data_IF_572630010334
#
_entry.id   IF_572630010334
#
_cell.length_a   1.000
_cell.length_b   1.000
_cell.length_c   1.000
_cell.angle_alpha   90.00
_cell.angle_beta   90.00
_cell.angle_gamma   90.00
#
_symmetry.space_group_name_H-M   'P 1'
#
loop_
_entity.id
_entity.type
_entity.pdbx_description
1 polymer ?
#
# COMPACT_ATOMS: atom_id res chain seq x y z
N UNK A 1 -22.80 -0.51 -13.93
CA UNK A 1 -22.64 0.53 -13.28
C UNK A 1 -21.02 0.82 -13.00
N UNK A 2 -20.45 -0.29 -12.63
CA UNK A 2 -18.98 -0.68 -11.65
C UNK A 2 -18.20 0.02 -12.88
N UNK A 3 -18.14 0.45 -13.68
CA UNK A 3 -17.32 0.94 -15.07
C UNK A 3 -16.99 2.27 -14.61
N UNK A 4 -18.45 2.74 -14.22
CA UNK A 4 -18.45 4.64 -14.08
C UNK A 4 -17.39 4.96 -12.33
N UNK A 5 -17.99 4.04 -11.77
CA UNK A 5 -17.34 4.07 -10.27
C UNK A 5 -15.87 4.28 -10.52
N UNK A 6 -15.34 3.05 -11.89
CA UNK A 6 -13.90 2.85 -11.51
C UNK A 6 -12.96 4.14 -12.54
N UNK A 7 -14.10 4.51 -13.28
CA UNK A 7 -13.65 5.68 -14.22
C UNK A 7 -13.62 7.29 -13.50
N UNK A 8 -14.63 7.01 -12.55
CA UNK A 8 -14.44 8.31 -11.52
C UNK A 8 -13.13 8.35 -10.46
N UNK A 9 -12.85 7.27 -9.74
CA UNK A 9 -11.51 6.81 -8.94
C UNK A 9 -10.69 6.81 -9.79
N UNK A 10 -9.97 6.84 -11.01
CA UNK A 10 -9.24 6.79 -11.66
C UNK A 10 -8.71 8.09 -12.12
N UNK A 11 -10.08 9.24 -12.30
CA UNK A 11 -10.08 10.34 -12.29
C UNK A 11 -9.03 11.03 -11.46
N UNK A 12 -9.32 10.62 -9.98
CA UNK A 12 -8.73 10.91 -8.82
C UNK A 12 -7.19 10.39 -8.41
N UNK A 13 -6.92 9.58 -9.10
CA UNK A 13 -5.49 9.00 -8.58
C UNK A 13 -4.51 10.26 -9.12
N UNK A 14 -4.29 10.84 -9.98
CA UNK A 14 -3.41 11.84 -10.20
C UNK A 14 -3.19 12.73 -8.69
N UNK A 15 -4.25 13.32 -8.32
CA UNK A 15 -4.37 13.86 -6.76
C UNK A 15 -3.93 13.14 -5.79
N UNK A 16 -4.18 11.69 -5.46
CA UNK A 16 -3.78 11.17 -4.57
C UNK A 16 -2.70 10.30 -4.54
N UNK A 17 -2.29 10.31 -5.81
CA UNK A 17 -0.94 9.27 -5.79
C UNK A 17 -0.16 10.43 -6.77
N UNK A 18 0.81 10.73 -5.70
CA UNK A 18 1.10 12.16 -6.09
C UNK A 18 3.02 11.34 -6.22
N UNK A 19 3.92 11.37 -6.99
CA UNK A 19 4.77 11.09 -7.18
C UNK A 19 6.16 12.60 -6.98
N UNK A 20 7.49 12.49 -5.84
CA UNK A 20 8.21 13.43 -5.96
C UNK A 20 8.46 14.11 -7.60
N UNK A 21 9.05 15.25 -7.53
CA UNK A 21 9.30 16.00 -8.69
C UNK A 21 10.47 15.17 -9.43
N UNK A 22 11.75 14.27 -8.23
CA UNK A 22 12.35 14.05 -8.80
C UNK A 22 13.16 12.46 -9.00
N UNK A 23 12.31 11.70 -9.61
CA UNK A 23 12.10 10.53 -9.70
C UNK A 23 13.63 9.36 -9.80
N UNK A 24 14.44 10.27 -10.52
CA UNK A 24 15.39 10.08 -11.00
C UNK A 24 16.68 9.35 -9.86
N UNK A 25 16.61 10.91 -9.12
CA UNK A 25 17.34 10.76 -7.96
C UNK A 25 16.92 10.16 -6.95
N UNK A 26 15.62 10.15 -6.78
CA UNK A 26 15.22 9.22 -5.61
C UNK A 26 15.35 7.81 -5.98
N UNK A 27 15.05 7.29 -7.17
CA UNK A 27 15.63 5.76 -7.33
C UNK A 27 17.08 5.47 -7.17
N UNK A 28 18.21 6.44 -7.42
CA UNK A 28 19.42 6.43 -7.55
C UNK A 28 20.02 5.87 -6.07
N UNK A 29 19.44 6.51 -5.06
CA UNK A 29 19.05 6.99 -3.95
C UNK A 29 18.59 5.66 -3.01
N UNK A 30 17.29 4.84 -3.83
CA UNK A 30 16.41 3.66 -3.03
C UNK A 30 17.92 2.32 -3.81
N UNK A 31 18.25 2.85 -4.26
CA UNK A 31 19.28 1.88 -5.55
C UNK A 31 20.76 1.68 -4.31
N UNK A 32 20.79 2.64 -3.63
CA UNK A 32 22.12 2.65 -2.78
C UNK A 32 21.43 1.79 -1.16
N UNK A 33 20.02 1.77 -0.88
CA UNK A 33 19.72 1.15 -0.11
C UNK A 33 19.72 -0.07 0.46
N UNK A 34 18.81 -0.31 -1.22
CA UNK A 34 18.29 -1.92 -1.77
C UNK A 34 19.12 -2.76 -2.38
N UNK A 35 19.96 -2.08 -3.08
CA UNK A 35 20.30 -2.52 -4.34
C UNK A 35 19.74 -3.01 -5.58
N UNK A 36 18.67 -2.58 -5.53
CA UNK A 36 17.21 -2.85 -7.02
C UNK A 36 17.65 -1.08 -7.68
N UNK A 37 18.29 -1.52 -9.00
CA UNK A 37 17.85 -0.80 -10.19
C UNK A 37 16.86 0.09 -10.60
N UNK A 38 16.57 1.29 -10.67
CA UNK A 38 15.22 1.61 -11.28
C UNK A 38 13.73 1.60 -10.55
N UNK A 39 14.01 1.34 -9.08
CA UNK A 39 12.99 1.49 -8.27
C UNK A 39 13.10 2.43 -7.02
N UNK A 40 12.28 3.18 -6.97
CA UNK A 40 11.55 4.64 -6.30
C UNK A 40 11.18 3.87 -4.69
N UNK A 41 11.35 3.33 -4.18
CA UNK A 41 10.11 2.47 -3.36
C UNK A 41 9.61 1.17 -3.23
N UNK A 42 9.18 0.62 -2.22
CA UNK A 42 8.44 -0.34 -2.32
C UNK A 42 7.14 -0.57 -1.57
N UNK A 43 6.29 -1.36 -1.16
CA UNK A 43 5.15 -1.32 -1.05
C UNK A 43 4.85 -3.02 -0.86
N UNK A 44 4.33 -3.21 0.42
CA UNK A 44 4.28 -4.55 0.86
C UNK A 44 3.06 -4.59 1.72
N UNK A 45 1.96 -5.72 1.18
CA UNK A 45 0.69 -6.07 2.07
C UNK A 45 0.80 -7.18 2.48
N UNK A 46 0.32 -6.93 3.85
CA UNK A 46 0.17 -8.34 4.85
C UNK A 46 -1.11 -8.68 5.50
N UNK A 47 -1.58 -9.82 5.83
CA UNK A 47 -2.93 -10.03 6.75
C UNK A 47 -2.22 -10.69 8.00
N UNK A 48 -2.53 -9.47 9.10
CA UNK A 48 -2.29 -9.74 10.03
C UNK A 48 -3.47 -10.71 11.12
N UNK A 49 -3.00 -11.49 11.34
CA UNK A 49 -4.51 -12.63 12.17
C UNK A 49 -4.74 -11.67 13.47
N UNK A 50 -5.66 -11.84 13.79
CA UNK A 50 -6.39 -11.39 14.85
C UNK A 50 -7.50 -11.65 15.46
N UNK A 51 -7.41 -12.13 17.15
CA UNK A 51 -9.43 -12.22 17.27
C UNK A 51 -9.94 -11.13 17.13
N UNK A 52 -11.28 -11.24 16.79
CA UNK A 52 -12.27 -10.47 16.82
C UNK A 52 -12.19 -9.58 18.06
N UNK A 53 -11.95 -8.19 17.81
CA UNK A 53 -11.91 -7.28 19.30
C UNK A 53 -13.60 -7.01 19.77
N UNK A 54 -13.61 -6.87 21.30
CA UNK A 54 -14.90 -7.29 21.88
C UNK A 54 -15.40 -6.41 21.62
N UNK A 55 -17.09 -6.13 21.16
CA UNK A 55 -18.19 -5.64 21.03
C UNK A 55 -17.97 -5.34 19.57
N UNK A 56 -17.31 -5.46 18.28
CA UNK A 56 -17.02 -5.63 17.23
C UNK A 56 -17.91 -6.91 16.38
N UNK A 57 -18.17 -5.90 14.73
CA UNK A 57 -18.95 -7.36 14.37
C UNK A 57 -17.66 -8.41 13.23
N UNK A 58 -17.32 -9.59 13.41
CA UNK A 58 -16.26 -10.71 13.02
C UNK A 58 -16.41 -10.33 11.50
N UNK A 59 -17.17 -9.97 10.82
CA UNK A 59 -17.21 -10.44 9.54
C UNK A 59 -16.55 -8.89 9.23
N UNK A 60 -16.58 -7.48 9.43
CA UNK A 60 -15.43 -6.55 9.42
C UNK A 60 -14.21 -6.76 9.35
N UNK A 61 -13.57 -7.92 10.00
CA UNK A 61 -12.33 -8.70 10.08
C UNK A 61 -12.29 -9.41 9.07
N UNK A 62 -13.14 -10.23 8.44
CA UNK A 62 -13.08 -11.60 7.75
C UNK A 62 -12.36 -10.71 6.31
N UNK A 63 -10.86 -11.73 5.93
CA UNK A 63 -10.19 -11.20 4.91
C UNK A 63 -10.90 -12.73 3.89
N UNK A 64 -10.52 -12.24 2.60
CA UNK A 64 -10.65 -13.07 1.59
C UNK A 64 -10.77 -14.97 1.50
N UNK A 65 -9.90 -15.24 2.40
CA UNK A 65 -9.27 -16.57 3.04
C UNK A 65 -10.30 -16.83 4.15
N UNK A 66 -11.18 -16.07 4.16
CA UNK A 66 -12.11 -16.42 5.54
C UNK A 66 -11.43 -16.47 6.77
N UNK A 67 -10.55 -15.53 7.34
CA UNK A 67 -9.68 -15.61 8.59
C UNK A 67 -10.37 -14.06 8.84
N UNK A 68 -9.81 -13.82 10.47
CA UNK A 68 -9.79 -13.08 11.04
C UNK A 68 -8.56 -12.03 11.31
N UNK A 69 -8.01 -10.95 10.35
CA UNK A 69 -7.06 -10.18 10.23
C UNK A 69 -7.30 -8.69 10.01
N UNK A 70 -6.43 -8.22 10.31
CA UNK A 70 -5.51 -6.66 10.09
C UNK A 70 -4.86 -6.20 8.52
N UNK A 71 -4.97 -5.74 7.77
CA UNK A 71 -4.82 -5.72 6.66
C UNK A 71 -3.52 -4.32 6.94
N UNK A 72 -2.31 -4.88 7.34
CA UNK A 72 -0.84 -4.24 7.29
C UNK A 72 -1.03 -4.31 5.96
N UNK A 73 -0.18 -2.18 5.20
CA UNK A 73 0.35 -2.46 4.47
C UNK A 73 2.09 -1.67 5.14
N UNK A 74 2.78 -2.30 4.46
CA UNK A 74 4.43 -1.52 4.92
C UNK A 74 4.83 -0.73 4.00
N UNK A 75 5.87 0.40 3.70
CA UNK A 75 5.97 1.02 3.24
C UNK A 75 7.67 1.62 3.09
N UNK A 76 8.50 1.30 2.32
CA UNK A 76 9.81 1.69 2.56
C UNK A 76 10.44 2.59 1.11
N UNK A 77 11.09 3.41 1.77
CA UNK A 77 11.39 4.85 1.04
C UNK A 77 13.04 4.39 1.31
N UNK A 78 13.60 5.75 0.70
CA UNK A 78 15.54 5.33 0.63
C UNK A 78 16.04 6.12 1.86
N UNK A 79 14.85 5.82 3.21
CA UNK A 79 15.83 6.16 4.26
C UNK A 79 15.63 5.34 5.99
N UNK A 80 17.08 4.89 5.85
CA UNK A 80 16.94 3.69 6.77
C UNK A 80 16.33 4.36 8.31
N UNK A 81 15.07 3.69 8.79
CA UNK A 81 14.85 3.85 10.39
C UNK A 81 15.61 3.87 10.92
#
# INVERSE_FOLDING_TARGET
>A
MLIRVADYILTLGPTVITFPSDLNKLSQDFEKVSGVPGVVGCLDGSYVEIQCPSNKVAATYCNGHHHLSLTLRAVCDNKPR
#
